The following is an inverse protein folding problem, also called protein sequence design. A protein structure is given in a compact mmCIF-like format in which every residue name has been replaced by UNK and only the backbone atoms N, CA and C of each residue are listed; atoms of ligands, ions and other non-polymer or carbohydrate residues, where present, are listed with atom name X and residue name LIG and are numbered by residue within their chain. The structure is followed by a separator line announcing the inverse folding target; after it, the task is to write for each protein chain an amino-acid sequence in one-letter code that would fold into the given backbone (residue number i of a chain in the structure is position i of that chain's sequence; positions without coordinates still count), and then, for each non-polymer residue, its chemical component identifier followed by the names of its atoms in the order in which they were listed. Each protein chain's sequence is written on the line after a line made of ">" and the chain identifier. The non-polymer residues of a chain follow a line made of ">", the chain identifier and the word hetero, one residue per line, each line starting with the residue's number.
data_IF_265108310085
#
_entry.id   IF_265108310085
#
_cell.length_a   1.000
_cell.length_b   1.000
_cell.length_c   1.000
_cell.angle_alpha   90.00
_cell.angle_beta   90.00
_cell.angle_gamma   90.00
#
_symmetry.space_group_name_H-M   'P 1'
#
loop_
_entity.id
_entity.type
_entity.pdbx_description
1 polymer ?
#
# COMPACT_ATOMS: atom_id res chain seq x y z
N UNK A 1 15.47 -0.45 16.38
CA UNK A 1 15.05 -1.59 15.83
C UNK A 1 16.92 -2.09 16.28
N UNK A 2 16.21 -3.90 16.68
CA UNK A 2 17.49 -4.58 17.24
C UNK A 2 18.25 -4.60 16.24
N UNK A 3 19.78 -4.67 17.03
CA UNK A 3 20.80 -4.84 16.06
C UNK A 3 20.79 -6.43 15.17
N UNK A 4 21.35 -6.22 13.78
CA UNK A 4 21.55 -7.85 13.37
C UNK A 4 22.50 -8.11 13.52
N UNK A 5 22.84 -9.04 13.58
CA UNK A 5 24.31 -10.15 13.65
C UNK A 5 25.07 -9.96 12.64
N UNK A 6 26.44 -10.01 13.04
CA UNK A 6 27.24 -9.90 11.64
C UNK A 6 27.13 -11.54 11.43
N UNK A 7 26.74 -12.30 12.40
CA UNK A 7 26.82 -13.72 11.99
C UNK A 7 24.96 -14.25 12.10
N UNK A 8 24.46 -14.20 10.85
CA UNK A 8 23.00 -14.34 11.12
C UNK A 8 22.44 -16.09 11.66
N UNK A 9 21.65 -15.83 12.28
CA UNK A 9 20.97 -17.53 12.36
C UNK A 9 20.52 -18.29 12.02
N UNK A 10 20.29 -19.53 11.49
CA UNK A 10 19.55 -20.39 10.94
C UNK A 10 18.23 -19.64 10.88
N UNK A 11 17.80 -19.90 10.02
CA UNK A 11 15.83 -19.42 9.92
C UNK A 11 15.40 -20.07 10.34
N UNK A 12 14.50 -19.68 11.12
CA UNK A 12 13.53 -20.11 11.78
C UNK A 12 11.96 -19.25 11.52
N UNK A 13 10.98 -20.17 11.16
CA UNK A 13 9.83 -19.29 11.05
C UNK A 13 9.09 -18.50 12.03
N UNK A 14 9.35 -16.79 12.01
CA UNK A 14 8.52 -16.39 12.95
C UNK A 14 7.86 -15.47 12.63
N UNK A 15 6.54 -15.79 13.15
CA UNK A 15 5.02 -14.72 13.24
C UNK A 15 5.06 -15.06 11.68
N UNK A 16 5.00 -13.79 11.14
CA UNK A 16 4.31 -13.17 10.01
C UNK A 16 5.25 -14.09 8.45
N UNK A 17 6.64 -14.30 9.35
CA UNK A 17 7.77 -14.41 8.32
C UNK A 17 7.64 -16.66 8.23
N UNK A 18 6.91 -17.15 7.53
CA UNK A 18 6.89 -18.43 7.56
C UNK A 18 8.13 -18.99 5.76
N UNK A 19 8.44 -20.50 6.11
CA UNK A 19 8.83 -20.99 5.04
C UNK A 19 8.36 -20.65 3.26
N UNK A 20 6.80 -20.60 3.00
CA UNK A 20 6.86 -20.08 1.91
C UNK A 20 6.81 -18.48 1.71
N UNK A 21 7.18 -18.02 2.15
CA UNK A 21 7.13 -16.63 2.09
C UNK A 21 9.02 -16.60 1.86
N UNK A 22 9.69 -16.91 2.79
CA UNK A 22 11.47 -17.32 2.56
C UNK A 22 11.38 -17.63 1.37
N UNK A 23 11.03 -19.27 0.64
CA UNK A 23 10.97 -19.55 -0.23
C UNK A 23 11.12 -18.13 -1.56
N UNK A 24 9.72 -17.55 -1.44
CA UNK A 24 9.40 -16.70 -2.62
C UNK A 24 10.56 -15.49 -2.62
N UNK A 25 11.31 -14.84 -1.31
CA UNK A 25 12.15 -13.98 -1.29
C UNK A 25 13.34 -14.81 -1.81
N UNK A 26 13.45 -16.12 -1.50
CA UNK A 26 14.47 -16.51 -2.50
C UNK A 26 14.52 -16.43 -3.90
N UNK A 27 13.73 -16.52 -4.33
CA UNK A 27 13.51 -16.69 -5.80
C UNK A 27 13.10 -15.49 -5.74
N UNK A 28 13.04 -14.46 -5.60
CA UNK A 28 13.26 -12.87 -5.72
C UNK A 28 14.80 -12.32 -5.97
N UNK A 29 15.65 -13.18 -5.01
CA UNK A 29 17.23 -13.19 -4.98
C UNK A 29 17.63 -13.96 -5.49
N UNK A 30 17.31 -14.84 -6.73
CA UNK A 30 17.58 -16.08 -7.15
C UNK A 30 19.12 -15.96 -7.92
N UNK A 31 19.20 -14.73 -8.11
CA UNK A 31 20.42 -14.00 -9.12
C UNK A 31 21.89 -13.90 -8.12
N UNK A 32 23.11 -13.44 -8.60
CA UNK A 32 23.96 -13.11 -7.91
C UNK A 32 23.94 -12.07 -7.41
N UNK A 33 23.13 -11.07 -7.40
CA UNK A 33 23.44 -9.91 -6.46
C UNK A 33 23.37 -9.97 -5.57
N UNK A 34 23.26 -10.94 -3.91
CA UNK A 34 23.17 -11.29 -2.76
C UNK A 34 23.89 -11.96 -2.59
N UNK A 35 25.08 -12.17 -1.63
CA UNK A 35 25.42 -13.06 -1.13
C UNK A 35 24.93 -13.92 -0.80
N UNK A 36 25.50 -15.65 -0.40
CA UNK A 36 24.63 -16.33 0.80
C UNK A 36 24.62 -15.47 1.99
N UNK A 37 25.82 -14.98 2.53
CA UNK A 37 25.61 -14.04 3.88
C UNK A 37 25.24 -13.08 3.86
N UNK A 38 24.78 -12.31 2.85
CA UNK A 38 23.76 -11.01 2.43
C UNK A 38 22.40 -11.42 2.71
N UNK A 39 22.13 -12.48 2.21
CA UNK A 39 20.67 -12.85 1.95
C UNK A 39 20.22 -13.94 3.05
N UNK A 40 21.08 -14.46 4.24
CA UNK A 40 21.09 -14.87 5.70
C UNK A 40 20.59 -13.36 6.31
N UNK A 41 21.43 -12.28 6.29
CA UNK A 41 21.10 -11.27 7.20
C UNK A 41 19.78 -10.87 6.51
N UNK A 42 19.36 -10.90 5.05
CA UNK A 42 17.96 -10.41 4.81
C UNK A 42 16.99 -11.09 5.50
N UNK A 43 16.84 -12.86 6.11
CA UNK A 43 16.53 -13.62 6.41
C UNK A 43 16.47 -13.12 7.83
N UNK A 44 17.26 -12.70 8.53
CA UNK A 44 17.58 -12.47 9.76
C UNK A 44 16.33 -10.78 10.18
N UNK A 45 16.62 -10.02 9.15
CA UNK A 45 15.79 -8.95 9.20
C UNK A 45 14.35 -8.97 9.13
N UNK A 46 14.20 -10.00 8.36
CA UNK A 46 12.44 -10.41 8.07
C UNK A 46 12.05 -10.92 9.24
N UNK A 47 12.64 -12.15 10.03
CA UNK A 47 12.45 -12.77 10.93
C UNK A 47 11.83 -11.41 12.60
N UNK A 48 13.29 -10.76 12.41
CA UNK A 48 13.30 -9.73 13.63
C UNK A 48 11.93 -8.80 13.43
N UNK A 49 11.90 -8.49 12.17
CA UNK A 49 10.66 -7.24 12.08
C UNK A 49 9.55 -7.93 11.17
N UNK A 50 9.23 -9.72 11.46
CA UNK A 50 7.85 -9.88 10.86
C UNK A 50 6.88 -9.28 11.06
N UNK A 51 6.45 -8.47 11.49
CA UNK A 51 4.96 -7.52 11.61
C UNK A 51 5.00 -6.41 10.66
N UNK A 52 6.06 -5.78 10.90
CA UNK A 52 6.69 -4.82 9.91
C UNK A 52 6.77 -5.02 7.86
N UNK A 53 6.85 -6.47 7.73
CA UNK A 53 5.88 -6.60 6.22
C UNK A 53 4.52 -7.23 6.29
N UNK A 54 4.03 -6.62 5.28
CA UNK A 54 2.84 -6.37 5.17
C UNK A 54 2.84 -7.90 3.53
N UNK A 55 2.05 -9.19 3.62
CA UNK A 55 1.68 -10.22 2.23
C UNK A 55 0.92 -10.37 2.26
N UNK A 56 -0.22 -9.56 2.56
CA UNK A 56 -1.87 -9.64 2.12
C UNK A 56 -2.47 -8.51 2.45
N UNK A 57 -3.76 -8.23 1.89
CA UNK A 57 -4.40 -7.09 2.58
C UNK A 57 -4.97 -7.64 4.28
N UNK A 58 -4.50 -8.14 4.99
CA UNK A 58 -5.11 -8.65 6.14
C UNK A 58 -4.19 -8.01 7.38
N UNK A 59 -2.93 -8.41 6.83
CA UNK A 59 -1.80 -7.85 7.34
C UNK A 59 -1.03 -6.24 7.32
N UNK A 60 -1.99 -5.17 6.43
CA UNK A 60 -1.83 -4.12 6.43
C UNK A 60 -1.34 -3.49 7.68
N UNK A 61 -0.72 -2.56 7.85
CA UNK A 61 -0.91 -1.67 8.95
C UNK A 61 -2.23 -0.71 8.86
N UNK A 62 -1.82 0.03 10.40
CA UNK A 62 -2.48 1.34 10.49
C UNK A 62 -1.77 2.31 11.13
N UNK A 63 -1.77 3.82 10.71
CA UNK A 63 -1.07 4.62 11.75
C UNK A 63 -1.62 4.51 12.90
N UNK A 64 -0.97 5.01 13.75
CA UNK A 64 -1.71 5.13 15.20
C UNK A 64 -1.81 6.42 14.94
N UNK A 65 -3.51 6.15 15.42
CA UNK A 65 -3.89 8.02 15.88
C UNK A 65 -3.10 8.75 16.94
N UNK A 66 -2.53 8.56 17.58
CA UNK A 66 -1.59 9.95 18.75
C UNK A 66 -0.80 10.22 17.91
N UNK A 67 -0.13 9.51 16.59
CA UNK A 67 0.49 10.32 15.77
C UNK A 67 0.03 10.87 14.57
N UNK A 68 -0.87 10.66 13.86
CA UNK A 68 -1.49 10.53 12.80
C UNK A 68 -3.03 11.29 13.26
N UNK A 69 -3.48 12.11 13.28
CA UNK A 69 -4.91 11.99 13.88
C UNK A 69 -5.59 12.16 12.53
N UNK A 70 -6.92 11.82 12.50
CA UNK A 70 -7.72 11.93 11.23
C UNK A 70 -7.81 13.26 10.28
N UNK A 71 -7.58 12.78 9.44
CA UNK A 71 -7.17 13.91 8.27
C UNK A 71 -8.44 14.96 7.95
N UNK A 72 -8.67 16.20 8.53
CA UNK A 72 -9.72 16.80 7.89
C UNK A 72 -9.64 17.80 6.27
N UNK A 73 -10.11 17.20 5.57
CA UNK A 73 -10.16 17.78 3.95
C UNK A 73 -10.55 19.07 4.64
N UNK A 74 -9.85 20.29 3.94
CA UNK A 74 -9.77 21.86 4.01
C UNK A 74 -10.62 21.47 2.68
N UNK A 75 -11.60 22.58 2.58
CA UNK A 75 -12.48 22.55 1.34
C UNK A 75 -12.88 24.35 1.44
N UNK A 76 -13.04 25.03 0.01
CA UNK A 76 -13.69 26.26 -0.19
C UNK A 76 -15.23 26.21 0.21
N UNK A 77 -16.40 27.15 0.39
CA UNK A 77 -17.63 26.96 0.37
C UNK A 77 -18.46 27.00 -1.24
N UNK A 78 -19.27 25.38 -0.97
CA UNK A 78 -19.27 24.75 -1.88
C UNK A 78 -20.70 23.99 -1.88
N UNK A 79 -21.68 23.60 -3.05
CA UNK A 79 -22.73 23.33 -2.73
C UNK A 79 -22.30 21.35 -2.76
N UNK A 80 -23.03 20.39 -2.00
CA UNK A 80 -22.65 19.40 -2.24
C UNK A 80 -23.65 18.25 -3.84
N UNK A 81 -22.75 17.16 -4.21
CA UNK A 81 -23.52 17.24 -5.59
C UNK A 81 -23.47 15.46 -5.31
N UNK A 82 -24.47 15.36 -6.72
CA UNK A 82 -25.14 13.99 -6.49
C UNK A 82 -24.84 13.98 -8.16
N UNK A 83 -24.13 12.69 -8.45
CA UNK A 83 -23.68 12.47 -9.71
C UNK A 83 -24.21 10.54 -9.83
N UNK A 84 -25.07 10.55 -11.00
CA UNK A 84 -25.58 9.60 -11.29
C UNK A 84 -23.85 8.68 -11.54
N UNK A 85 -23.73 7.08 -11.07
CA UNK A 85 -22.82 6.09 -11.61
C UNK A 85 -23.31 5.69 -12.91
N UNK A 86 -21.64 5.41 -13.63
CA UNK A 86 -21.56 5.05 -14.76
C UNK A 86 -22.57 3.04 -14.38
N UNK A 87 -23.09 2.64 -16.21
CA UNK A 87 -23.48 1.70 -15.77
C UNK A 87 -22.14 0.33 -15.38
N UNK A 88 -22.64 -0.76 -14.40
CA UNK A 88 -21.79 -1.66 -14.57
C UNK A 88 -21.65 -2.89 -15.42
N UNK A 89 -20.84 -3.13 -16.68
CA UNK A 89 -21.38 -4.33 -17.48
C UNK A 89 -21.96 -5.09 -16.48
N UNK A 90 -22.87 -5.99 -17.26
CA UNK A 90 -22.83 -7.11 -16.40
C UNK A 90 -22.52 -8.53 -16.68
N UNK A 91 -20.87 -8.70 -17.28
CA UNK A 91 -20.20 -9.55 -16.91
C UNK A 91 -19.24 -8.98 -15.94
N UNK A 92 -18.96 -8.33 -15.55
CA UNK A 92 -18.19 -7.93 -14.52
C UNK A 92 -18.85 -7.39 -12.97
N UNK A 93 -20.12 -8.08 -12.73
CA UNK A 93 -21.20 -7.26 -12.24
C UNK A 93 -20.46 -7.88 -10.75
N UNK A 94 -20.34 -9.17 -10.64
CA UNK A 94 -20.16 -10.09 -9.47
C UNK A 94 -18.75 -10.23 -9.15
N UNK A 95 -17.89 -9.91 -9.95
CA UNK A 95 -16.48 -9.75 -9.51
C UNK A 95 -16.15 -8.27 -8.83
N UNK A 96 -17.06 -7.22 -9.15
CA UNK A 96 -17.48 -6.08 -8.57
C UNK A 96 -17.60 -5.83 -7.23
N UNK A 97 -18.97 -6.74 -7.42
CA UNK A 97 -19.08 -6.75 -6.19
C UNK A 97 -18.46 -7.19 -4.71
N UNK A 98 -17.64 -8.71 -5.02
CA UNK A 98 -16.96 -9.17 -4.51
C UNK A 98 -15.30 -8.08 -4.14
N UNK A 99 -15.59 -7.12 -5.07
CA UNK A 99 -14.16 -6.46 -4.88
C UNK A 99 -15.17 -5.33 -3.61
N UNK A 100 -15.98 -5.20 -4.03
CA UNK A 100 -16.45 -4.01 -2.73
C UNK A 100 -16.56 -4.80 -0.77
N UNK A 101 -17.11 -5.73 -1.00
CA UNK A 101 -17.27 -6.77 -0.02
C UNK A 101 -16.07 -7.06 0.81
N UNK A 102 -14.94 -7.39 -0.05
CA UNK A 102 -13.48 -7.20 0.48
C UNK A 102 -13.25 -5.91 0.69
N UNK A 103 -13.52 -4.93 0.79
CA UNK A 103 -13.44 -3.88 0.94
C UNK A 103 -13.68 -3.12 2.60
N UNK A 104 -15.33 -3.89 2.30
CA UNK A 104 -15.80 -3.21 3.57
C UNK A 104 -15.12 -4.32 4.49
N UNK A 105 -15.13 -5.97 4.08
CA UNK A 105 -14.09 -6.46 4.83
C UNK A 105 -13.28 -6.01 6.07
N UNK A 106 -12.27 -5.39 5.36
CA UNK A 106 -10.94 -5.02 5.54
C UNK A 106 -11.19 -3.37 6.29
N UNK A 107 -12.62 -3.10 6.37
CA UNK A 107 -12.65 -1.36 6.62
C UNK A 107 -12.44 -0.46 5.90
N UNK A 108 -12.05 -0.46 4.76
CA UNK A 108 -11.95 0.67 3.61
C UNK A 108 -12.97 0.89 3.39
N UNK A 109 -14.02 0.35 3.14
CA UNK A 109 -15.47 0.65 2.62
C UNK A 109 -16.77 1.11 3.89
N UNK A 110 -17.40 1.58 3.97
CA UNK A 110 -18.35 1.93 5.27
C UNK A 110 -19.93 2.50 4.56
N UNK A 111 -20.92 1.92 4.75
CA UNK A 111 -22.52 2.37 4.41
C UNK A 111 -22.61 3.55 5.00
N UNK A 112 -22.71 4.88 4.60
CA UNK A 112 -22.58 6.09 4.51
C UNK A 112 -24.08 6.62 4.17
N UNK A 113 -24.92 7.76 4.66
CA UNK A 113 -26.22 8.69 4.10
C UNK A 113 -25.21 9.74 4.16
N UNK A 114 -24.45 9.99 3.11
CA UNK A 114 -24.01 11.11 2.72
C UNK A 114 -24.42 11.99 1.80
N UNK A 115 -24.23 13.37 1.40
CA UNK A 115 -25.14 14.39 0.91
C UNK A 115 -24.05 14.41 -0.46
N UNK A 116 -23.22 13.67 -0.71
CA UNK A 116 -21.92 13.78 -1.60
C UNK A 116 -22.28 12.21 -2.55
N UNK A 117 -21.99 12.27 -3.36
CA UNK A 117 -21.96 10.50 -4.63
C UNK A 117 -21.57 10.90 -5.80
N UNK A 118 -20.08 10.86 -5.59
CA UNK A 118 -19.20 10.92 -7.01
C UNK A 118 -19.51 9.93 -7.97
N UNK A 119 -18.94 9.56 -9.41
CA UNK A 119 -19.10 8.86 -9.95
C UNK A 119 -17.69 7.31 -9.61
N UNK A 120 -18.03 6.25 -10.19
CA UNK A 120 -16.61 5.44 -10.08
C UNK A 120 -16.83 4.80 -11.00
N UNK A 121 -15.84 4.03 -11.63
CA UNK A 121 -15.55 2.83 -13.05
C UNK A 121 -14.53 1.96 -12.63
N UNK A 122 -14.46 1.31 -13.09
CA UNK A 122 -13.76 -0.21 -13.21
C UNK A 122 -12.61 -0.28 -14.00
N UNK A 123 -11.19 -0.35 -14.01
CA UNK A 123 -9.64 -0.70 -15.10
C UNK A 123 -9.47 -1.81 -14.51
N UNK A 124 -9.63 -2.15 -15.67
CA UNK A 124 -8.50 -3.43 -15.97
C UNK A 124 -6.71 -3.39 -15.57
N UNK A 125 -6.50 -4.00 -14.87
CA UNK A 125 -4.84 -4.05 -14.43
C UNK A 125 -4.20 -4.27 -15.25
N UNK A 126 -2.82 -4.02 -15.24
CA UNK A 126 -1.71 -4.37 -16.53
C UNK A 126 -1.49 -6.16 -16.86
N UNK A 127 -2.29 -6.59 -15.73
CA UNK A 127 -2.35 -8.86 -15.61
C UNK A 127 -3.51 -8.63 -16.52
N UNK A 128 -4.26 -8.01 -17.25
CA UNK A 128 -5.34 -8.12 -18.08
C UNK A 128 -6.36 -8.66 -17.52
N UNK A 129 -6.65 -8.86 -16.23
CA UNK A 129 -7.84 -9.79 -15.62
C UNK A 129 -8.62 -9.39 -14.13
N UNK A 130 -7.17 -8.52 -13.18
CA UNK A 130 -7.67 -8.02 -12.32
C UNK A 130 -8.41 -6.69 -12.41
N UNK A 131 -9.49 -6.61 -11.77
CA UNK A 131 -10.19 -4.96 -12.16
C UNK A 131 -9.51 -4.11 -10.82
N UNK A 132 -9.68 -2.81 -11.12
CA UNK A 132 -9.65 -1.66 -10.07
C UNK A 132 -10.94 -0.88 -10.15
N UNK A 133 -11.33 -0.34 -8.60
CA UNK A 133 -11.86 0.31 -8.63
C UNK A 133 -11.56 1.87 -8.79
N UNK A 134 -11.84 2.58 -9.57
CA UNK A 134 -11.39 4.45 -9.40
C UNK A 134 -12.52 5.05 -8.95
N UNK A 135 -12.27 5.80 -8.34
CA UNK A 135 -13.56 6.56 -8.26
C UNK A 135 -13.06 8.31 -8.61
N UNK A 136 -13.82 9.01 -9.34
CA UNK A 136 -13.85 10.15 -10.12
C UNK A 136 -13.83 11.07 -9.60
N UNK A 137 -12.96 11.52 -8.10
CA UNK A 137 -13.00 12.78 -7.71
C UNK A 137 -12.79 13.93 -8.19
N UNK A 138 -12.68 14.45 -9.97
CA UNK A 138 -12.79 15.62 -10.01
C UNK A 138 -13.64 16.72 -9.24
N UNK A 139 -14.74 16.40 -9.18
CA UNK A 139 -15.58 17.31 -8.29
C UNK A 139 -14.96 17.88 -6.66
N UNK A 140 -14.81 16.91 -6.53
CA UNK A 140 -13.92 16.98 -4.61
C UNK A 140 -12.85 17.72 -4.72
N UNK A 141 -11.62 17.39 -5.61
CA UNK A 141 -10.57 18.01 -5.99
C UNK A 141 -10.63 19.38 -6.57
N UNK A 142 -11.30 20.18 -7.00
CA UNK A 142 -12.19 21.06 -7.43
C UNK A 142 -12.38 21.95 -5.97
N UNK A 143 -13.06 21.49 -5.33
CA UNK A 143 -13.12 22.64 -4.02
C UNK A 143 -12.45 21.88 -2.58
N UNK A 144 -11.34 21.28 -2.55
CA UNK A 144 -10.23 20.88 -2.19
C UNK A 144 -8.90 22.20 -1.86
N UNK A 145 -8.88 22.72 -0.80
CA UNK A 145 -7.76 23.36 -1.06
C UNK A 145 -6.24 22.88 -0.92
N UNK A 146 -5.55 23.29 -1.43
CA UNK A 146 -4.79 22.67 -2.82
C UNK A 146 -3.15 23.00 -0.94
N UNK A 147 -2.93 21.90 -0.62
CA UNK A 147 -1.91 22.02 -0.03
C UNK A 147 -0.75 22.64 -0.40
N UNK A 148 0.54 22.77 0.54
CA UNK A 148 1.75 23.71 -0.12
C UNK A 148 2.96 22.68 -0.36
N UNK A 149 2.79 21.50 0.63
CA UNK A 149 3.30 20.15 0.49
C UNK A 149 3.83 19.07 -0.49
N UNK A 150 4.74 20.16 -1.72
CA UNK A 150 5.22 19.21 -2.55
C UNK A 150 6.36 18.31 -2.16
N UNK A 151 6.15 17.46 -3.03
CA UNK A 151 6.97 15.94 -2.74
C UNK A 151 8.84 16.60 -2.73
N UNK A 152 9.98 16.56 -1.69
CA UNK A 152 11.09 16.51 -2.85
C UNK A 152 11.32 16.09 -3.52
N UNK A 153 12.43 16.89 -4.39
CA UNK A 153 12.80 16.29 -5.55
C UNK A 153 13.70 15.84 -5.83
N UNK A 154 13.36 14.12 -6.55
CA UNK A 154 13.58 13.39 -6.49
C UNK A 154 14.64 12.42 -6.99
N UNK A 155 15.37 13.40 -7.66
CA UNK A 155 17.21 13.46 -8.45
C UNK A 155 17.67 13.93 -7.05
N UNK A 156 17.73 15.13 -6.27
CA UNK A 156 18.35 15.39 -5.35
C UNK A 156 18.31 14.32 -3.57
N UNK A 157 16.91 13.96 -3.54
CA UNK A 157 17.22 12.61 -2.84
C UNK A 157 17.90 11.54 -3.54
N UNK A 158 17.60 11.37 -4.20
CA UNK A 158 19.04 9.93 -4.86
C UNK A 158 20.12 10.43 -5.08
N UNK A 159 20.69 11.52 -5.30
CA UNK A 159 22.57 12.16 -5.33
C UNK A 159 22.60 12.01 -3.56
N UNK A 160 21.65 12.84 -2.50
CA UNK A 160 22.11 12.15 -1.44
C UNK A 160 22.69 10.94 -0.52
N UNK A 161 21.86 9.70 -1.74
CA UNK A 161 22.34 8.04 -1.23
C UNK A 161 23.94 7.70 -2.18
N UNK A 162 24.23 8.75 -3.16
CA UNK A 162 25.51 8.96 -3.74
C UNK A 162 26.57 8.52 -2.94
N UNK A 163 27.41 7.20 -3.63
CA UNK A 163 28.45 6.63 -2.60
C UNK A 163 28.39 6.08 -2.07
N UNK A 164 27.14 5.18 -1.40
CA UNK A 164 26.90 4.63 -0.16
C UNK A 164 27.56 3.19 -0.71
N UNK A 165 27.81 2.45 -0.24
CA UNK A 165 28.38 0.61 -0.67
C UNK A 165 27.21 -0.03 -0.29
N UNK A 166 25.96 0.21 0.35
CA UNK A 166 24.91 -0.28 0.42
C UNK A 166 23.42 0.45 0.16
N UNK A 167 22.57 0.01 -0.09
CA UNK A 167 20.74 0.45 -0.42
C UNK A 167 20.20 -0.17 -0.24
N UNK A 168 18.65 0.40 0.20
CA UNK A 168 17.45 -0.75 0.17
C UNK A 168 16.65 0.16 -0.18
N UNK A 169 15.10 -0.60 -0.29
CA UNK A 169 14.35 0.54 -0.90
C UNK A 169 13.08 -0.86 -0.45
N UNK A 170 12.35 0.13 0.26
CA UNK A 170 10.85 -0.37 0.51
C UNK A 170 10.09 0.74 0.49
N UNK A 171 8.64 0.08 -0.64
CA UNK A 171 7.14 0.62 -0.26
C UNK A 171 6.10 0.15 0.75
N UNK A 172 5.42 0.96 0.84
CA UNK A 172 4.41 1.54 1.88
C UNK A 172 3.07 0.06 1.43
N UNK A 173 2.32 -0.61 1.70
CA UNK A 173 1.43 -1.66 1.56
C UNK A 173 0.21 -0.34 1.25
N UNK A 174 -0.20 -0.57 0.26
CA UNK A 174 -1.42 0.37 0.24
C UNK A 174 -0.89 1.66 1.43
N UNK A 175 -0.42 2.00 1.15
CA UNK A 175 -0.01 3.70 2.62
C UNK A 175 -1.06 4.82 2.34
N UNK A 176 -2.01 4.59 1.31
CA UNK A 176 -3.07 5.71 1.65
C UNK A 176 -4.09 5.12 2.68
N UNK A 177 -4.63 4.06 2.60
CA UNK A 177 -5.83 3.45 3.14
C UNK A 177 -4.79 2.85 5.00
N UNK A 178 -3.87 3.31 4.67
CA UNK A 178 -3.45 3.72 6.54
C UNK A 178 -3.73 4.16 7.36
#
# INVERSE_FOLDING_TARGET
>A
MPPLSPHPPPFVPTGRYTQERKDRVDKLHDGDFLWPDERALLHQLYMQQNEAFAWNDEERGQFREDFFPPIVIPTIPHRPWVQRNIPIPPGLFDEVCDIIRRKEAAGVYEPSNSSYRSRWFCVVKKDGKSLRLVHSLEPLNAVTIAHSGLPPFTEQLAESFAARACGGALDLYVGYDE
#
